data_IF_748414434907
#
_entry.id   IF_748414434907
#
_cell.length_a   1.000
_cell.length_b   1.000
_cell.length_c   1.000
_cell.angle_alpha   90.00
_cell.angle_beta   90.00
_cell.angle_gamma   90.00
#
_symmetry.space_group_name_H-M   'P 1'
#
loop_
_entity.id
_entity.type
_entity.pdbx_description
1 polymer ?
#
# COMPACT_ATOMS: atom_id res chain seq x y z
N UNK A 1 12.55 -13.19 26.19
CA UNK A 1 12.57 -12.47 25.02
C UNK A 1 12.30 -13.11 23.99
N UNK A 2 10.51 -13.27 23.73
CA UNK A 2 9.83 -13.52 22.98
C UNK A 2 9.99 -13.01 21.09
N UNK A 3 10.62 -13.09 20.14
CA UNK A 3 10.90 -12.42 19.22
C UNK A 3 9.55 -12.66 18.12
N UNK A 4 9.06 -11.61 17.59
CA UNK A 4 7.87 -11.95 16.79
C UNK A 4 8.33 -11.99 15.34
N UNK A 5 7.93 -12.85 14.85
CA UNK A 5 8.05 -12.43 13.20
C UNK A 5 7.17 -12.63 12.49
N UNK A 6 7.04 -11.40 11.88
CA UNK A 6 5.86 -11.13 11.43
C UNK A 6 6.20 -11.01 9.28
N UNK A 7 5.41 -11.89 8.58
CA UNK A 7 5.05 -12.03 6.98
C UNK A 7 4.09 -11.11 6.61
N UNK A 8 4.60 -10.25 6.29
CA UNK A 8 3.46 -9.48 5.11
C UNK A 8 3.62 -10.59 4.33
N UNK A 9 2.16 -11.16 3.71
CA UNK A 9 1.81 -12.05 3.00
C UNK A 9 0.90 -10.72 1.76
N UNK A 10 1.90 -10.20 0.63
CA UNK A 10 1.00 -9.77 0.03
C UNK A 10 -0.37 -10.70 -0.59
N UNK A 11 -1.78 -10.10 -0.76
CA UNK A 11 -2.46 -11.28 -1.40
C UNK A 11 -2.38 -10.86 -3.20
N UNK A 12 -1.92 -12.32 -3.61
CA UNK A 12 -2.30 -12.40 -5.19
C UNK A 12 -3.69 -13.55 -4.73
N UNK A 13 -4.74 -13.09 -4.90
CA UNK A 13 -6.06 -14.03 -5.10
C UNK A 13 -5.41 -15.17 -6.08
N UNK A 14 -5.45 -16.28 -5.44
CA UNK A 14 -5.30 -17.50 -5.44
C UNK A 14 -5.95 -17.78 -6.99
N UNK A 15 -6.25 -17.54 -8.00
CA UNK A 15 -6.27 -18.05 -9.24
C UNK A 15 -5.53 -18.61 -9.81
N UNK A 16 -5.45 -20.36 -10.04
CA UNK A 16 -4.46 -20.32 -10.81
C UNK A 16 -4.60 -20.34 -12.18
N UNK A 17 -3.64 -19.34 -12.25
CA UNK A 17 -3.22 -18.71 -13.90
C UNK A 17 -1.65 -18.65 -13.74
N UNK A 18 -1.41 -19.57 -14.69
CA UNK A 18 0.13 -19.63 -15.75
C UNK A 18 0.77 -17.91 -15.91
N UNK A 19 1.69 -17.98 -15.68
CA UNK A 19 2.53 -16.61 -16.16
C UNK A 19 2.09 -16.28 -17.51
N UNK A 20 0.98 -15.95 -18.50
CA UNK A 20 0.99 -15.43 -19.80
C UNK A 20 1.58 -13.46 -19.36
N UNK A 21 2.40 -13.44 -19.78
CA UNK A 21 2.87 -12.33 -20.38
C UNK A 21 2.13 -11.27 -20.60
N UNK A 22 1.53 -10.45 -20.04
CA UNK A 22 0.62 -9.41 -20.29
C UNK A 22 1.32 -8.83 -21.34
N UNK A 23 1.00 -8.42 -22.21
CA UNK A 23 1.44 -7.15 -23.67
C UNK A 23 0.91 -6.12 -22.75
N UNK A 24 1.77 -5.22 -23.20
CA UNK A 24 1.75 -3.86 -22.63
C UNK A 24 0.14 -2.89 -22.95
N UNK A 25 -0.79 -3.64 -23.66
CA UNK A 25 -2.22 -3.51 -24.60
C UNK A 25 -3.11 -4.03 -23.73
N UNK A 26 -2.70 -5.08 -22.14
CA UNK A 26 -3.60 -5.19 -21.13
C UNK A 26 -3.63 -4.81 -20.45
N UNK A 27 -2.81 -3.88 -20.13
CA UNK A 27 -2.69 -2.67 -18.52
C UNK A 27 -3.22 -1.71 -18.31
N UNK A 28 -4.32 -1.13 -19.84
CA UNK A 28 -4.85 0.16 -19.84
C UNK A 28 -6.38 -0.34 -19.07
N UNK A 29 -6.83 -0.09 -18.06
CA UNK A 29 -8.33 -0.36 -17.21
C UNK A 29 -8.20 0.86 -15.99
N UNK A 30 -9.48 1.48 -16.16
CA UNK A 30 -10.08 2.17 -15.47
C UNK A 30 -10.86 0.95 -14.39
N UNK A 31 -10.39 0.96 -13.17
CA UNK A 31 -11.30 0.31 -12.67
C UNK A 31 -12.19 1.16 -11.44
N UNK A 32 -13.88 0.55 -11.65
CA UNK A 32 -14.33 1.35 -10.61
C UNK A 32 -14.94 0.56 -9.40
N UNK A 33 -14.57 0.96 -7.92
CA UNK A 33 -15.08 -0.01 -6.85
C UNK A 33 -15.97 0.87 -6.12
N UNK A 34 -17.08 -0.01 -5.29
CA UNK A 34 -17.98 0.61 -4.97
C UNK A 34 -17.81 0.36 -3.58
N UNK A 35 -17.58 1.33 -3.09
CA UNK A 35 -17.56 1.57 -1.62
C UNK A 35 -18.92 2.04 -1.37
N UNK A 36 -20.06 2.18 -1.44
CA UNK A 36 -21.40 2.26 -0.83
C UNK A 36 -21.78 0.91 -0.69
N UNK A 37 -23.18 1.21 0.07
CA UNK A 37 -23.95 -0.15 0.93
C UNK A 37 -24.98 -0.41 0.06
N UNK A 38 -24.96 0.13 -1.63
CA UNK A 38 -26.05 -0.11 -2.12
C UNK A 38 -25.50 -0.36 -3.82
N UNK A 39 -25.86 -0.67 -5.07
CA UNK A 39 -25.56 -1.59 -6.00
C UNK A 39 -25.44 0.40 -7.09
N UNK A 40 -24.34 0.23 -7.15
CA UNK A 40 -23.89 1.26 -7.81
C UNK A 40 -24.34 1.02 -9.85
N UNK A 41 -24.80 2.07 -10.46
CA UNK A 41 -24.71 1.87 -12.09
C UNK A 41 -23.45 2.64 -12.52
N UNK A 42 -23.01 1.79 -13.65
CA UNK A 42 -21.48 3.16 -14.55
C UNK A 42 -22.56 3.28 -15.61
N UNK A 43 -21.71 4.50 -15.86
CA UNK A 43 -22.60 4.76 -17.75
C UNK A 43 -21.43 5.59 -18.35
N UNK A 44 -21.01 5.28 -19.25
CA UNK A 44 -19.85 5.95 -20.14
C UNK A 44 -20.48 7.35 -21.08
N UNK A 45 -19.66 8.70 -20.38
CA UNK A 45 -20.37 9.79 -20.99
C UNK A 45 -20.05 9.84 -22.51
N UNK A 46 -20.89 9.40 -23.34
CA UNK A 46 -20.60 9.51 -24.79
C UNK A 46 -20.20 11.16 -25.76
N UNK A 47 -21.08 11.95 -24.85
CA UNK A 47 -21.24 13.61 -24.87
C UNK A 47 -21.35 14.43 -23.61
N UNK A 48 -21.62 15.38 -23.72
CA UNK A 48 -22.28 16.19 -21.98
C UNK A 48 -23.93 15.82 -22.02
N UNK A 49 -25.07 15.16 -23.70
CA UNK A 49 -25.88 15.10 -23.04
C UNK A 49 -26.59 13.37 -23.67
N UNK A 50 -25.11 12.49 -23.55
CA UNK A 50 -25.49 11.32 -23.95
C UNK A 50 -24.78 10.51 -23.35
N UNK A 51 -25.18 9.28 -21.99
CA UNK A 51 -24.85 8.26 -21.62
C UNK A 51 -25.12 6.98 -21.80
N UNK A 52 -24.06 6.51 -22.02
CA UNK A 52 -23.93 4.98 -22.65
C UNK A 52 -23.85 4.08 -21.18
N UNK A 53 -24.95 3.29 -21.23
CA UNK A 53 -24.95 2.12 -19.90
C UNK A 53 -23.89 1.66 -20.16
N UNK A 54 -22.79 0.83 -19.22
CA UNK A 54 -21.59 0.24 -19.21
C UNK A 54 -22.18 -1.36 -18.11
N UNK A 55 -22.10 -0.51 -16.65
CA UNK A 55 -22.01 -1.96 -16.06
C UNK A 55 -23.30 -1.74 -14.58
N UNK A 56 -23.24 -2.91 -13.49
CA UNK A 56 -23.88 -2.40 -12.17
C UNK A 56 -23.11 -3.12 -11.30
N UNK A 57 -22.68 -2.44 -9.93
CA UNK A 57 -21.52 -3.09 -9.40
C UNK A 57 -22.19 -3.26 -8.01
N UNK A 58 -22.28 -4.12 -7.53
CA UNK A 58 -22.91 -4.55 -5.76
C UNK A 58 -21.53 -3.96 -4.78
N UNK A 59 -22.66 -3.46 -3.60
CA UNK A 59 -21.86 -3.23 -2.56
C UNK A 59 -20.59 -3.73 -2.38
N UNK A 60 -19.16 -3.47 -2.28
CA UNK A 60 -18.03 -3.73 -1.89
C UNK A 60 -17.30 -4.40 -2.93
N UNK A 61 -17.87 -4.85 -4.09
CA UNK A 61 -17.26 -5.28 -5.19
C UNK A 61 -16.74 -4.30 -6.54
N UNK A 62 -15.96 -4.51 -7.69
CA UNK A 62 -15.54 -4.06 -8.32
C UNK A 62 -15.67 -4.21 -10.09
N UNK A 63 -14.99 -3.64 -10.71
CA UNK A 63 -15.28 -3.56 -12.12
C UNK A 63 -14.16 -3.07 -13.05
N UNK A 64 -13.29 -3.67 -13.76
CA UNK A 64 -12.67 -3.30 -14.84
C UNK A 64 -12.72 -3.10 -15.78
N UNK A 65 -12.79 -1.51 -16.44
CA UNK A 65 -13.26 -0.78 -17.65
C UNK A 65 -12.22 -1.18 -18.71
N UNK A 66 -12.30 -1.68 -19.55
CA UNK A 66 -10.95 -1.09 -20.41
C UNK A 66 -11.70 -0.29 -21.61
N UNK A 67 -11.02 0.69 -21.78
CA UNK A 67 -11.14 2.20 -22.05
C UNK A 67 -9.61 3.13 -22.33
N UNK A 68 -10.20 4.02 -23.21
CA UNK A 68 -8.92 4.63 -23.81
C UNK A 68 -9.34 5.83 -22.90
N UNK A 69 -8.06 7.15 -22.97
CA UNK A 69 -7.71 7.66 -21.83
C UNK A 69 -8.17 9.14 -22.50
N UNK A 70 -8.70 9.70 -21.48
CA UNK A 70 -9.61 10.83 -21.87
C UNK A 70 -10.88 10.63 -21.21
N UNK A 71 -11.60 9.22 -21.66
CA UNK A 71 -12.75 9.06 -21.68
C UNK A 71 -13.23 9.19 -19.74
N UNK A 72 -14.52 9.68 -20.05
CA UNK A 72 -15.47 10.08 -19.00
C UNK A 72 -16.58 9.07 -18.55
N UNK A 73 -17.00 8.68 -17.48
CA UNK A 73 -18.18 7.93 -16.84
C UNK A 73 -18.63 8.32 -15.41
N UNK A 74 -19.89 8.02 -15.80
CA UNK A 74 -20.58 8.66 -14.75
C UNK A 74 -21.25 7.57 -13.53
N UNK A 75 -20.90 7.58 -12.26
CA UNK A 75 -21.43 6.53 -11.11
C UNK A 75 -22.29 7.22 -10.29
N UNK A 76 -23.37 6.15 -10.31
CA UNK A 76 -24.62 6.47 -9.91
C UNK A 76 -25.06 5.77 -8.66
N UNK A 77 -25.41 6.33 -7.48
CA UNK A 77 -25.89 5.27 -6.02
C UNK A 77 -27.09 5.01 -6.94
N UNK A 78 -28.01 3.61 -6.82
CA UNK A 78 -29.17 3.35 -7.22
C UNK A 78 -30.44 3.76 -6.78
N UNK A 79 -30.33 3.80 -5.08
CA UNK A 79 -31.29 4.09 -3.97
C UNK A 79 -31.02 5.69 -4.03
N UNK A 80 -29.58 6.40 -3.61
CA UNK A 80 -29.77 7.77 -3.11
C UNK A 80 -29.30 8.74 -4.34
N UNK A 81 -29.29 8.17 -5.17
CA UNK A 81 -28.97 9.20 -6.89
C UNK A 81 -27.94 9.71 -6.35
N UNK A 82 -26.91 9.51 -5.77
CA UNK A 82 -25.65 10.53 -6.06
C UNK A 82 -25.03 9.97 -6.97
N UNK A 83 -24.57 11.05 -7.66
CA UNK A 83 -23.64 11.28 -9.27
C UNK A 83 -22.21 11.41 -8.80
N UNK A 84 -21.27 10.61 -9.32
CA UNK A 84 -19.55 10.91 -9.64
C UNK A 84 -19.31 11.07 -10.37
N UNK A 85 -18.39 11.68 -11.45
CA UNK A 85 -17.51 11.31 -12.52
C UNK A 85 -16.36 11.09 -12.24
N UNK A 86 -15.84 10.53 -13.16
CA UNK A 86 -14.62 9.95 -13.10
C UNK A 86 -14.02 10.26 -14.53
N UNK A 87 -12.81 10.68 -14.50
CA UNK A 87 -12.04 10.71 -16.05
C UNK A 87 -11.19 9.48 -15.82
N UNK A 88 -10.59 9.25 -17.05
CA UNK A 88 -9.72 7.86 -17.04
C UNK A 88 -8.75 8.75 -17.99
N UNK A 89 -7.31 8.90 -16.77
CA UNK A 89 -6.56 10.05 -16.89
C UNK A 89 -4.95 9.11 -16.88
N UNK A 90 -4.58 7.73 -16.35
CA UNK A 90 -3.59 7.14 -16.46
C UNK A 90 -4.00 5.76 -16.72
N UNK A 91 -3.11 4.68 -17.22
CA UNK A 91 -3.54 3.73 -17.88
C UNK A 91 -4.14 2.36 -16.60
N UNK A 92 -3.09 2.90 -15.52
CA UNK A 92 -3.98 2.26 -13.99
C UNK A 92 -4.18 3.03 -13.51
N UNK A 93 -5.54 2.84 -13.52
CA UNK A 93 -6.53 3.75 -12.44
C UNK A 93 -7.48 3.13 -11.53
N UNK A 94 -7.92 3.75 -10.12
CA UNK A 94 -8.84 2.68 -9.32
C UNK A 94 -9.81 4.06 -9.11
N UNK A 95 -10.49 4.20 -9.26
CA UNK A 95 -12.07 5.47 -9.00
C UNK A 95 -13.12 4.62 -7.59
N UNK A 96 -12.76 5.15 -6.50
CA UNK A 96 -13.79 4.56 -5.18
C UNK A 96 -14.80 5.73 -5.23
N UNK A 97 -16.52 4.65 -5.43
CA UNK A 97 -17.26 4.91 -4.79
C UNK A 97 -17.62 5.24 -4.21
N UNK A 98 -17.35 6.72 -3.11
CA UNK A 98 -18.18 6.52 -1.54
C UNK A 98 -18.91 7.67 -1.66
N UNK A 99 -20.66 7.95 -1.25
CA UNK A 99 -21.17 8.94 -1.14
C UNK A 99 -21.25 9.85 -0.06
N UNK A 100 -20.44 8.94 1.57
CA UNK A 100 -20.20 9.40 2.56
C UNK A 100 -19.55 10.69 2.46
N UNK A 101 -18.39 10.84 1.74
CA UNK A 101 -17.52 11.53 1.78
C UNK A 101 -17.69 12.34 0.45
N UNK A 102 -16.33 13.55 1.32
CA UNK A 102 -16.27 14.70 0.04
C UNK A 102 -14.93 14.06 -1.02
N UNK A 103 -15.12 14.19 -1.90
CA UNK A 103 -13.83 13.92 -2.83
C UNK A 103 -13.53 11.87 -3.37
N UNK A 104 -14.48 11.62 -3.23
CA UNK A 104 -14.41 10.45 -2.83
C UNK A 104 -13.69 9.79 -1.53
N UNK A 105 -13.18 10.43 -0.47
CA UNK A 105 -13.06 10.02 1.04
C UNK A 105 -13.94 10.07 1.76
N UNK A 106 -13.69 8.56 2.24
CA UNK A 106 -14.99 8.28 3.60
C UNK A 106 -15.02 9.73 4.16
N UNK A 107 -15.90 9.30 4.64
CA UNK A 107 -16.44 10.46 5.92
C UNK A 107 -15.99 9.76 7.57
N UNK A 108 -15.21 8.52 7.22
CA UNK A 108 -14.91 8.07 8.42
C UNK A 108 -13.05 8.73 8.84
N UNK A 109 -12.50 9.36 7.41
CA UNK A 109 -11.59 9.56 8.05
C UNK A 109 -11.86 11.27 7.92
N UNK A 110 -11.32 11.73 9.03
CA UNK A 110 -11.76 12.87 9.72
C UNK A 110 -10.28 13.87 9.95
N UNK A 111 -9.17 13.48 9.54
CA UNK A 111 -8.01 14.10 9.65
C UNK A 111 -7.59 13.35 7.64
N UNK A 112 -6.69 15.00 7.74
CA UNK A 112 -6.02 14.60 6.26
C UNK A 112 -4.63 15.45 6.18
N UNK A 113 -4.06 14.98 5.51
CA UNK A 113 -2.88 15.51 5.10
C UNK A 113 -2.61 15.35 3.58
N UNK A 114 -1.69 16.12 3.34
CA UNK A 114 -1.06 15.81 1.60
C UNK A 114 0.10 16.52 1.23
N UNK A 115 0.71 15.37 0.24
CA UNK A 115 2.26 15.59 -0.11
C UNK A 115 1.99 16.14 -1.79
N UNK A 116 1.96 17.51 -1.92
CA UNK A 116 1.02 17.89 -3.11
C UNK A 116 -0.77 17.45 -3.08
N UNK A 117 -0.97 16.68 -4.28
CA UNK A 117 -2.19 16.60 -4.13
C UNK A 117 -2.46 15.34 -3.56
N UNK A 118 -1.56 14.32 -3.12
CA UNK A 118 -1.58 12.70 -2.69
C UNK A 118 -2.11 12.66 -1.59
N UNK A 119 -3.44 11.75 -0.96
CA UNK A 119 -4.32 12.26 0.19
C UNK A 119 -3.32 11.26 1.38
N UNK A 120 -3.42 11.78 2.02
CA UNK A 120 -2.93 11.09 3.38
C UNK A 120 -4.23 11.63 4.31
N UNK A 121 -4.64 10.15 4.88
CA UNK A 121 -5.67 10.17 5.71
C UNK A 121 -5.90 9.74 6.78
N UNK A 122 -6.77 9.80 7.74
CA UNK A 122 -6.77 8.92 9.11
C UNK A 122 -8.41 9.41 9.89
N UNK A 123 -8.36 8.41 10.70
CA UNK A 123 -9.55 8.40 11.73
C UNK A 123 -9.36 9.93 13.29
N UNK A 124 -9.98 10.11 13.66
CA UNK A 124 -9.74 11.20 14.49
C UNK A 124 -9.49 10.13 15.57
N UNK A 125 -8.75 8.93 15.85
CA UNK A 125 -8.49 8.06 16.53
C UNK A 125 -6.88 8.54 16.70
N UNK A 126 -6.11 8.60 15.20
CA UNK A 126 -4.78 9.02 15.05
C UNK A 126 -4.52 9.72 15.30
N UNK A 127 -2.90 9.70 15.91
CA UNK A 127 -2.26 11.19 16.87
C UNK A 127 -1.92 12.18 15.71
N UNK A 128 -2.09 13.42 15.12
CA UNK A 128 -2.35 14.07 14.00
C UNK A 128 -0.20 14.23 13.64
N UNK A 129 0.52 13.59 14.51
CA UNK A 129 2.07 14.04 14.14
C UNK A 129 2.00 12.40 13.33
N UNK A 130 1.45 11.59 13.29
CA UNK A 130 1.58 10.43 12.88
C UNK A 130 1.31 10.63 11.18
N UNK A 131 0.22 11.78 10.85
CA UNK A 131 0.24 11.82 9.67
C UNK A 131 1.21 13.48 8.63
N UNK A 132 1.71 14.07 9.67
CA UNK A 132 2.69 14.79 9.20
C UNK A 132 3.97 14.31 9.08
N UNK A 133 4.37 13.03 9.71
CA UNK A 133 5.64 12.43 9.71
C UNK A 133 5.49 11.20 8.70
N UNK A 134 3.90 11.00 7.93
CA UNK A 134 3.84 10.23 6.91
C UNK A 134 4.10 11.32 5.62
N UNK A 135 3.59 12.66 5.66
CA UNK A 135 3.53 13.47 4.46
C UNK A 135 5.16 13.97 4.62
N UNK A 136 5.82 13.67 5.70
CA UNK A 136 7.59 14.41 5.35
C UNK A 136 7.80 13.07 4.43
N UNK A 137 7.61 11.82 5.22
CA UNK A 137 8.32 10.65 4.83
C UNK A 137 8.34 10.52 2.69
N UNK A 138 6.45 10.62 2.73
CA UNK A 138 6.61 10.12 1.38
C UNK A 138 7.08 11.82 0.57
N UNK A 139 6.97 12.88 0.85
CA UNK A 139 7.51 13.80 0.38
C UNK A 139 9.08 14.21 0.56
N UNK A 140 9.64 13.23 1.07
CA UNK A 140 11.56 13.38 1.00
C UNK A 140 11.38 11.87 0.00
N UNK A 141 10.85 10.93 -0.25
CA UNK A 141 10.97 9.59 -0.68
C UNK A 141 10.85 9.86 -2.73
N UNK A 142 10.50 10.70 -2.93
CA UNK A 142 9.94 11.51 -3.68
C UNK A 142 9.98 12.77 -4.72
N UNK A 143 10.74 13.41 -3.67
CA UNK A 143 11.05 14.90 -4.05
C UNK A 143 11.60 15.28 -5.39
N UNK A 144 12.42 13.94 -5.82
CA UNK A 144 13.03 13.87 -7.29
C UNK A 144 11.93 13.94 -8.42
N UNK A 145 11.17 13.11 -7.79
CA UNK A 145 9.96 12.53 -9.13
C UNK A 145 8.62 12.63 -8.75
N UNK A 146 8.40 14.57 -8.73
CA UNK A 146 6.73 14.48 -8.61
C UNK A 146 6.00 14.06 -9.60
N UNK A 147 6.54 13.94 -10.88
CA UNK A 147 5.90 12.68 -12.44
C UNK A 147 5.04 11.41 -11.39
N UNK A 148 6.35 10.93 -10.69
CA UNK A 148 5.93 9.37 -9.97
C UNK A 148 4.58 9.95 -9.12
N UNK A 149 3.99 11.14 -8.18
CA UNK A 149 3.60 11.24 -7.50
C UNK A 149 2.40 11.83 -7.75
N UNK A 150 2.47 12.76 -8.89
CA UNK A 150 1.24 13.02 -9.32
C UNK A 150 0.46 11.89 -10.32
N UNK A 151 1.17 10.98 -10.85
CA UNK A 151 0.93 9.94 -11.69
C UNK A 151 -0.14 8.94 -10.40
N UNK A 152 0.83 8.39 -9.32
CA UNK A 152 -0.39 8.08 -8.44
C UNK A 152 -1.27 8.45 -7.84
N UNK A 153 -1.46 10.04 -7.55
CA UNK A 153 -2.93 10.90 -7.28
C UNK A 153 -3.94 10.49 -8.36
N UNK A 154 -3.48 10.67 -9.57
CA UNK A 154 -4.04 10.26 -10.87
C UNK A 154 -4.91 8.77 -10.81
N UNK A 155 -3.82 7.86 -10.60
CA UNK A 155 -4.53 6.84 -10.49
C UNK A 155 -5.32 6.33 -8.88
N UNK A 156 -5.70 7.53 -8.26
CA UNK A 156 -6.62 7.25 -7.12
C UNK A 156 -6.00 6.75 -6.09
N UNK A 157 -4.56 6.40 -5.58
CA UNK A 157 -3.80 5.83 -4.95
C UNK A 157 -3.85 6.80 -3.41
N UNK A 158 -4.26 5.99 -2.16
CA UNK A 158 -4.26 6.90 -1.17
C UNK A 158 -3.16 6.52 -0.20
N UNK A 159 -2.83 6.55 1.17
CA UNK A 159 -2.33 6.55 1.85
C UNK A 159 -3.68 6.52 3.32
N UNK A 160 -4.07 5.55 4.24
CA UNK A 160 -4.20 5.50 5.61
C UNK A 160 -3.62 5.22 6.48
N UNK A 161 -3.91 5.87 7.78
CA UNK A 161 -3.07 5.67 8.80
C UNK A 161 -3.90 5.39 9.73
N UNK A 162 -3.20 4.11 10.63
CA UNK A 162 -4.00 3.41 11.35
C UNK A 162 -3.88 3.78 12.94
N UNK A 163 -4.76 3.83 13.76
CA UNK A 163 -4.23 4.27 14.99
C UNK A 163 -4.10 2.94 15.47
N UNK A 164 -3.09 3.29 16.91
CA UNK A 164 -2.97 1.93 17.61
C UNK A 164 -3.88 1.38 18.06
N UNK A 165 -5.02 1.38 18.11
CA UNK A 165 -6.05 1.06 18.45
C UNK A 165 -6.80 0.82 17.14
N UNK A 166 -6.55 0.66 15.88
CA UNK A 166 -7.31 0.22 14.89
C UNK A 166 -6.68 -1.14 14.00
N UNK A 167 -7.44 -2.08 13.36
CA UNK A 167 -6.79 -2.53 12.60
C UNK A 167 -7.53 -2.74 11.59
N UNK A 168 -7.00 -3.62 10.33
CA UNK A 168 -7.25 -3.57 8.76
C UNK A 168 -8.89 -3.43 8.58
N UNK A 169 -9.68 -4.41 9.07
CA UNK A 169 -10.89 -4.50 9.17
C UNK A 169 -12.07 -2.74 10.04
N UNK A 170 -10.51 -2.54 10.69
CA UNK A 170 -11.95 -1.11 11.09
C UNK A 170 -11.94 0.01 9.76
N UNK A 171 -10.91 0.29 8.61
CA UNK A 171 -11.03 0.95 7.56
C UNK A 171 -11.91 0.52 6.76
N UNK A 172 -12.72 1.88 6.08
CA UNK A 172 -13.76 1.66 4.87
C UNK A 172 -13.84 0.51 4.04
N UNK A 173 -12.32 0.80 3.50
CA UNK A 173 -11.73 0.48 2.10
C UNK A 173 -11.42 -1.52 2.72
N UNK A 174 -11.08 -1.77 3.55
CA UNK A 174 -11.34 -3.32 3.95
C UNK A 174 -12.41 -4.01 4.57
N UNK A 175 -13.54 -3.08 4.86
CA UNK A 175 -14.59 -3.72 6.08
C UNK A 175 -14.91 -4.80 5.46
N UNK A 176 -15.11 -5.39 4.04
CA UNK A 176 -15.88 -6.15 3.41
C UNK A 176 -14.88 -7.65 3.71
N UNK A 177 -13.52 -7.41 4.11
CA UNK A 177 -12.86 -8.34 4.23
C UNK A 177 -12.69 -9.43 5.49
N UNK A 178 -13.59 -9.01 6.50
CA UNK A 178 -14.46 -9.41 7.88
C UNK A 178 -15.06 -10.31 7.47
N UNK A 179 -15.87 -10.40 6.20
CA UNK A 179 -16.90 -11.29 5.96
C UNK A 179 -15.92 -12.71 4.84
N UNK A 180 -15.24 -12.45 4.65
CA UNK A 180 -14.65 -13.71 3.11
C UNK A 180 -13.67 -14.97 4.04
N UNK A 181 -13.96 -15.52 3.13
CA UNK A 181 -13.46 -16.96 3.01
C UNK A 181 -11.93 -16.70 3.47
N UNK A 182 -11.24 -17.18 4.43
CA UNK A 182 -9.61 -17.50 4.04
C UNK A 182 -8.94 -18.91 4.04
N UNK A 183 -8.84 -19.01 3.09
CA UNK A 183 -8.42 -20.56 2.79
C UNK A 183 -6.93 -20.88 3.91
N UNK A 184 -7.17 -21.83 4.45
CA UNK A 184 -5.87 -22.57 5.08
C UNK A 184 -6.45 -21.63 7.13
N UNK A 185 -7.33 -21.14 7.12
CA UNK A 185 -7.54 -20.27 8.49
C UNK A 185 -9.31 -20.03 8.80
N UNK A 186 -10.15 -20.87 7.73
CA UNK A 186 -11.29 -21.28 7.98
C UNK A 186 -11.43 -21.11 9.52
N UNK A 187 -10.99 -22.00 10.71
CA UNK A 187 -11.30 -21.93 11.96
C UNK A 187 -10.93 -20.65 12.74
N UNK A 188 -10.87 -19.39 11.70
CA UNK A 188 -10.40 -18.48 12.74
C UNK A 188 -11.86 -17.56 11.84
N UNK A 189 -12.28 -16.35 12.56
CA UNK A 189 -12.85 -15.55 12.07
C UNK A 189 -12.03 -14.61 11.44
N UNK A 190 -12.96 -14.70 9.63
CA UNK A 190 -11.66 -14.24 8.51
C UNK A 190 -11.53 -12.05 9.32
N UNK A 191 -12.22 -11.40 9.89
CA UNK A 191 -12.13 -10.37 10.50
C UNK A 191 -10.48 -10.62 11.31
N UNK A 192 -10.87 -11.70 12.26
CA UNK A 192 -9.21 -11.81 12.96
C UNK A 192 -7.92 -12.09 12.31
N UNK A 193 -8.45 -12.82 11.31
CA UNK A 193 -7.37 -13.10 10.34
C UNK A 193 -6.81 -11.88 9.72
N UNK A 194 -7.57 -10.99 9.48
CA UNK A 194 -6.90 -10.01 8.79
C UNK A 194 -6.55 -8.54 9.66
N UNK A 195 -7.22 -8.52 10.42
CA UNK A 195 -6.71 -7.90 11.66
C UNK A 195 -5.38 -8.07 12.17
N UNK A 196 -5.29 -9.42 12.40
CA UNK A 196 -3.36 -10.08 12.94
C UNK A 196 -2.55 -10.35 11.89
N UNK A 197 -2.72 -9.86 10.49
CA UNK A 197 -1.62 -10.17 9.22
C UNK A 197 -0.94 -9.35 9.59
N UNK A 198 -0.57 -7.96 9.41
CA UNK A 198 -0.21 -6.54 9.63
C UNK A 198 -0.83 -5.32 10.09
N UNK A 199 0.47 -4.80 10.20
CA UNK A 199 0.40 -2.97 10.61
C UNK A 199 0.23 -2.02 9.20
N UNK A 200 0.38 -2.96 8.65
CA UNK A 200 0.38 -2.03 7.01
C UNK A 200 0.74 -2.94 5.96
N UNK A 201 -0.12 -2.66 4.61
CA UNK A 201 -0.41 -2.80 3.38
C UNK A 201 0.26 -1.96 2.38
N UNK A 202 0.67 -2.42 0.86
CA UNK A 202 1.05 -1.51 -0.13
C UNK A 202 -0.32 -1.47 -1.18
N UNK A 203 -0.05 -0.50 -1.46
CA UNK A 203 -0.95 -0.51 -2.81
C UNK A 203 -0.50 -1.59 -4.19
N UNK A 204 -1.48 -1.78 -4.86
CA UNK A 204 -1.56 -2.70 -5.91
C UNK A 204 -2.16 -2.31 -7.30
N UNK A 205 -1.94 -2.68 -8.21
CA UNK A 205 -2.35 -2.53 -9.30
C UNK A 205 -3.64 -2.42 -9.46
N UNK A 206 -4.78 -3.89 -8.58
CA UNK A 206 -6.10 -3.69 -8.31
C UNK A 206 -6.86 -2.91 -6.98
N UNK A 207 -5.66 -2.52 -6.29
CA UNK A 207 -6.33 -1.53 -5.06
C UNK A 207 -5.04 -0.30 -4.87
N UNK A 208 -5.91 0.43 -4.86
CA UNK A 208 -4.70 1.91 -4.98
C UNK A 208 -4.64 2.57 -3.28
N UNK A 209 -5.36 1.34 -2.36
CA UNK A 209 -5.12 1.77 -0.80
C UNK A 209 -3.56 1.34 -0.38
N UNK A 210 -2.98 2.39 0.18
CA UNK A 210 -2.10 1.65 1.32
C UNK A 210 -2.05 1.62 2.65
N UNK A 211 -1.75 1.36 3.29
CA UNK A 211 -1.90 1.90 5.16
C UNK A 211 -0.61 1.41 5.87
N UNK A 212 -0.30 2.45 6.51
CA UNK A 212 0.41 1.97 7.78
C UNK A 212 -0.36 2.87 9.10
N UNK A 213 0.58 1.93 10.11
CA UNK A 213 -0.18 2.62 11.49
C UNK A 213 0.91 3.73 11.77
N UNK A 214 0.47 4.35 12.91
CA UNK A 214 0.91 5.25 13.72
C UNK A 214 1.98 4.65 14.84
N UNK A 215 1.78 3.61 15.79
CA UNK A 215 2.58 2.95 16.41
C UNK A 215 4.19 2.83 15.55
N UNK A 216 4.28 2.33 14.47
CA UNK A 216 5.59 2.83 13.75
C UNK A 216 6.22 3.86 13.37
N UNK A 217 5.01 4.46 12.47
CA UNK A 217 5.62 6.21 12.14
C UNK A 217 6.06 6.72 13.22
N UNK A 218 5.45 7.10 14.41
CA UNK A 218 5.49 7.64 15.86
C UNK A 218 7.08 6.82 16.53
N UNK A 219 7.36 5.69 16.02
CA UNK A 219 8.15 4.64 16.99
C UNK A 219 7.37 4.64 18.51
N UNK A 220 6.15 3.66 18.62
CA UNK A 220 5.60 3.99 20.04
C UNK A 220 6.13 2.64 20.95
N UNK A 221 6.25 2.61 21.92
CA UNK A 221 6.46 1.06 22.54
C UNK A 221 5.64 0.15 22.59
N UNK A 222 6.42 -0.89 22.04
CA UNK A 222 5.93 -2.09 21.82
C UNK A 222 5.42 -2.22 20.37
N UNK A 223 5.63 -1.12 19.49
CA UNK A 223 5.22 -1.73 18.01
C UNK A 223 6.23 -2.59 17.39
N UNK A 224 5.70 -3.45 16.67
CA UNK A 224 6.07 -4.71 15.75
C UNK A 224 6.89 -4.72 15.15
N UNK A 225 7.04 -3.44 14.34
CA UNK A 225 8.28 -3.04 13.59
C UNK A 225 9.13 -1.93 13.84
N UNK A 226 9.61 -1.88 15.03
CA UNK A 226 10.25 -1.16 15.62
C UNK A 226 11.57 -0.97 15.83
N UNK A 227 12.26 -2.01 14.37
CA UNK A 227 13.60 -1.78 14.36
C UNK A 227 13.37 -1.46 12.51
N UNK A 228 12.21 -1.28 11.30
CA UNK A 228 12.33 -0.53 10.49
C UNK A 228 11.01 0.13 10.36
N UNK A 229 11.24 1.33 9.19
CA UNK A 229 9.77 2.11 9.03
C UNK A 229 8.71 1.37 8.18
N UNK A 230 7.47 0.77 8.33
CA UNK A 230 7.17 0.09 7.49
C UNK A 230 6.22 1.28 6.35
N UNK A 231 6.47 2.27 6.21
CA UNK A 231 5.86 3.26 5.32
C UNK A 231 6.49 3.19 4.45
N UNK A 232 8.00 3.37 4.43
CA UNK A 232 8.61 3.12 3.18
C UNK A 232 9.04 1.84 2.36
N UNK A 233 8.40 0.67 2.92
CA UNK A 233 8.31 -0.47 2.08
C UNK A 233 7.03 -0.42 1.59
N UNK A 234 5.67 -0.06 2.28
CA UNK A 234 4.73 -0.19 1.96
C UNK A 234 4.10 1.13 0.59
N UNK A 235 4.99 2.22 0.98
CA UNK A 235 4.81 3.08 -0.27
C UNK A 235 5.82 2.64 -0.97
N UNK A 236 6.44 2.03 -1.37
CA UNK A 236 7.57 1.77 -2.76
C UNK A 236 6.82 0.81 -3.41
N UNK A 237 5.57 0.10 -2.67
CA UNK A 237 5.04 -0.73 -3.61
C UNK A 237 3.59 0.12 -4.33
N UNK A 238 3.44 1.29 -3.61
CA UNK A 238 2.30 1.89 -4.11
C UNK A 238 3.10 2.99 -5.03
N UNK A 239 4.66 3.26 -5.38
CA UNK A 239 5.31 4.10 -6.31
C UNK A 239 5.21 2.96 -7.51
N UNK A 240 6.37 2.20 -6.92
CA UNK A 240 6.07 1.03 -8.32
C UNK A 240 4.57 0.51 -9.14
N UNK A 241 3.64 0.12 -8.43
CA UNK A 241 2.44 -0.22 -9.07
C UNK A 241 1.49 0.97 -9.04
N UNK A 242 1.51 2.11 -8.80
CA UNK A 242 0.34 3.29 -8.93
C UNK A 242 1.10 4.32 -9.54
N UNK A 243 2.57 4.44 -9.26
CA UNK A 243 3.21 5.77 -10.50
C UNK A 243 3.66 4.92 -11.09
N UNK A 244 5.08 4.39 -11.04
CA UNK A 244 6.18 3.95 -11.95
C UNK A 244 5.57 3.66 -13.18
N UNK A 245 4.51 2.69 -12.89
CA UNK A 245 4.25 1.70 -14.27
C UNK A 245 2.93 2.76 -14.65
N UNK A 246 2.52 3.75 -14.10
CA UNK A 246 1.91 4.53 -15.30
C UNK A 246 2.84 5.47 -15.92
N UNK A 247 3.95 6.14 -15.47
CA UNK A 247 4.84 7.16 -15.87
C UNK A 247 5.93 6.28 -17.19
N UNK A 248 6.23 5.10 -16.80
CA UNK A 248 7.15 3.70 -17.03
C UNK A 248 7.09 2.30 -17.43
N UNK A 249 6.00 2.34 -18.47
CA UNK A 249 5.41 1.20 -18.62
C UNK A 249 6.90 -0.34 -18.81
N UNK A 250 8.14 0.28 -18.53
CA UNK A 250 9.27 -0.54 -19.19
C UNK A 250 9.91 -0.72 -17.40
N UNK A 251 9.45 -0.05 -16.69
CA UNK A 251 9.93 -0.41 -14.99
C UNK A 251 10.01 -1.77 -14.38
N UNK A 252 8.84 -1.77 -14.47
CA UNK A 252 8.11 -3.69 -13.98
C UNK A 252 8.57 -4.92 -14.99
N UNK A 253 9.47 -4.33 -16.39
CA UNK A 253 9.76 -5.26 -16.71
C UNK A 253 11.69 -5.46 -16.17
N UNK A 254 11.78 -4.38 -16.44
CA UNK A 254 13.43 -4.14 -16.02
C UNK A 254 13.68 -4.88 -14.19
N UNK A 255 12.93 -4.48 -13.70
CA UNK A 255 12.51 -5.38 -12.25
C UNK A 255 12.68 -6.19 -11.99
N UNK A 256 11.60 -7.05 -12.91
CA UNK A 256 11.72 -8.67 -13.24
C UNK A 256 12.85 -9.30 -13.57
N UNK A 257 13.59 -8.67 -14.55
CA UNK A 257 14.46 -9.04 -14.84
C UNK A 257 15.58 -8.97 -14.17
N UNK A 258 15.82 -7.90 -13.18
CA UNK A 258 16.81 -7.66 -11.77
C UNK A 258 16.59 -8.75 -10.89
N UNK A 259 15.27 -9.02 -10.55
CA UNK A 259 15.28 -10.43 -9.47
C UNK A 259 15.26 -11.42 -10.09
N UNK A 260 14.94 -11.76 -11.25
CA UNK A 260 15.46 -13.12 -11.64
C UNK A 260 16.67 -13.48 -11.84
N UNK A 261 17.43 -12.48 -12.00
CA UNK A 261 19.11 -12.66 -12.28
C UNK A 261 19.47 -12.50 -10.69
N UNK A 262 18.54 -11.28 -10.22
CA UNK A 262 19.54 -11.87 -8.10
C UNK A 262 18.97 -12.85 -7.98
N UNK A 263 18.10 -13.61 -7.87
CA UNK A 263 17.53 -15.11 -7.77
C UNK A 263 18.22 -16.03 -8.47
N UNK A 264 18.65 -16.11 -9.62
CA UNK A 264 19.78 -16.61 -10.29
C UNK A 264 20.69 -16.90 -9.74
N UNK A 265 21.71 -15.56 -9.16
CA UNK A 265 22.87 -15.62 -8.73
C UNK A 265 22.80 -16.15 -7.19
N UNK A 266 21.85 -16.49 -6.53
CA UNK A 266 21.49 -16.79 -5.01
C UNK A 266 21.43 -15.99 -4.30
N UNK A 267 21.49 -14.45 -4.73
CA UNK A 267 20.84 -13.17 -3.86
C UNK A 267 19.64 -13.41 -3.06
N UNK A 268 19.69 -12.91 -2.27
CA UNK A 268 18.17 -13.15 -1.39
C UNK A 268 17.82 -14.61 -1.40
N UNK A 269 18.57 -15.01 -1.20
CA UNK A 269 17.50 -16.80 -1.17
C UNK A 269 17.27 -16.71 0.43
N UNK A 270 15.92 -17.33 0.45
CA UNK A 270 15.49 -17.49 2.00
C UNK A 270 15.01 -16.39 2.28
N UNK A 271 15.20 -15.14 2.05
CA UNK A 271 14.82 -13.97 2.21
C UNK A 271 13.85 -13.35 1.88
N UNK A 272 13.02 -11.99 2.71
CA UNK A 272 11.48 -12.23 2.28
C UNK A 272 11.73 -11.57 0.80
N UNK A 273 12.99 -10.57 0.73
CA UNK A 273 13.34 -10.30 -0.97
C UNK A 273 12.99 -10.86 -2.16
N UNK A 274 13.13 -12.14 -1.81
CA UNK A 274 13.59 -13.32 -2.50
C UNK A 274 11.95 -13.71 -2.71
N UNK A 275 10.85 -13.47 -2.14
CA UNK A 275 8.98 -14.15 -2.15
C UNK A 275 8.88 -13.62 -3.50
N UNK A 276 9.10 -12.21 -3.84
CA UNK A 276 8.66 -12.08 -5.35
C UNK A 276 9.58 -10.55 -5.77
N UNK A 277 9.56 -10.02 -6.79
CA UNK A 277 9.46 -8.48 -7.30
C UNK A 277 9.14 -7.56 -6.78
N UNK A 278 8.02 -7.66 -6.51
CA UNK A 278 6.86 -6.62 -5.98
C UNK A 278 8.26 -6.45 -4.07
N UNK A 279 8.08 -7.56 -3.29
CA UNK A 279 8.88 -7.87 -2.37
C UNK A 279 10.58 -7.28 -2.26
N UNK A 280 11.12 -7.78 -3.28
CA UNK A 280 12.18 -7.18 -3.88
C UNK A 280 12.75 -5.74 -3.98
N UNK A 281 12.06 -5.46 -4.67
CA UNK A 281 11.98 -3.64 -4.66
C UNK A 281 11.86 -3.13 -3.75
N UNK A 282 10.64 -3.51 -2.93
CA UNK A 282 10.31 -2.99 -1.03
C UNK A 282 11.49 -3.09 -0.35
N UNK A 283 11.87 -4.07 -0.59
CA UNK A 283 13.39 -4.92 0.32
C UNK A 283 14.41 -3.89 0.13
N UNK A 284 15.06 -3.33 -1.75
CA UNK A 284 15.99 -2.55 -2.04
C UNK A 284 15.54 -1.14 -1.38
N UNK A 285 14.22 -0.45 -1.52
CA UNK A 285 13.84 0.61 -1.21
C UNK A 285 14.08 0.87 0.29
N UNK A 286 13.93 -0.37 1.19
CA UNK A 286 14.41 0.11 2.68
C UNK A 286 15.51 0.20 3.03
N UNK A 287 16.69 -0.32 2.21
CA UNK A 287 17.57 -0.50 2.12
C UNK A 287 18.10 0.68 1.54
N UNK A 288 17.80 1.26 0.55
CA UNK A 288 18.42 2.90 0.18
C UNK A 288 18.29 4.09 0.80
N UNK A 289 17.17 3.77 1.66
CA UNK A 289 16.90 4.97 2.74
C UNK A 289 17.75 4.57 3.91
N UNK A 290 18.45 3.39 4.54
CA UNK A 290 19.22 2.93 5.62
C UNK A 290 17.95 2.53 6.93
N UNK A 291 16.86 1.49 6.16
CA UNK A 291 15.97 1.35 6.96
C UNK A 291 15.23 0.38 7.16
N UNK A 292 16.10 -0.82 6.36
CA UNK A 292 16.33 -2.19 6.53
C UNK A 292 16.60 -2.87 7.73
N UNK A 293 15.90 -3.80 8.26
CA UNK A 293 15.83 -4.60 8.97
C UNK A 293 17.50 -5.59 9.51
N UNK A 294 18.18 -5.54 10.80
CA UNK A 294 18.87 -5.91 10.64
C UNK A 294 18.71 -7.92 10.70
N UNK A 295 20.19 -8.47 10.55
CA UNK A 295 19.48 -9.72 10.39
C UNK A 295 18.98 -10.31 10.80
N UNK A 296 18.08 -11.38 10.16
CA UNK A 296 17.19 -11.85 11.05
C UNK A 296 16.32 -13.18 9.84
N UNK A 297 15.96 -13.90 10.88
CA UNK A 297 15.22 -14.89 9.85
C UNK A 297 14.45 -14.22 8.10
N UNK A 298 14.25 -13.38 8.24
CA UNK A 298 13.59 -12.76 7.04
C UNK A 298 14.87 -11.84 6.45
N UNK A 299 15.48 -11.53 6.78
CA UNK A 299 15.85 -10.25 6.32
C UNK A 299 17.87 -10.68 6.47
N UNK A 300 18.58 -10.38 5.80
CA UNK A 300 19.75 -10.60 5.48
C UNK A 300 21.14 -9.38 6.12
N UNK A 301 22.46 -9.27 5.67
CA UNK A 301 23.06 -8.31 6.30
C UNK A 301 22.91 -6.73 5.73
N UNK A 302 21.86 -7.32 4.41
CA UNK A 302 21.76 -5.60 3.39
C UNK A 302 20.61 -4.61 4.10
N UNK A 303 20.83 -4.00 4.71
CA UNK A 303 20.32 -3.09 5.47
C UNK A 303 20.47 -1.18 5.38
N UNK A 304 21.60 -0.67 4.70
CA UNK A 304 21.86 0.48 4.39
C UNK A 304 22.47 0.44 2.39
N UNK A 305 22.11 1.33 2.08
CA UNK A 305 22.33 2.09 0.76
C UNK A 305 23.96 1.07 0.18
N UNK A 306 24.81 1.67 1.22
CA UNK A 306 26.06 0.88 0.82
C UNK A 306 26.16 -0.72 0.66
N UNK A 307 25.80 -1.35 1.22
CA UNK A 307 25.35 -2.89 1.64
C UNK A 307 24.94 -3.29 0.44
N UNK A 308 23.74 -2.76 0.28
CA UNK A 308 22.70 -3.01 -1.16
C UNK A 308 23.48 -2.45 -2.43
N UNK A 309 24.41 -1.18 -2.61
CA UNK A 309 25.17 -1.21 -3.99
C UNK A 309 26.32 -2.19 -3.98
N UNK A 310 27.11 -2.70 -2.96
CA UNK A 310 28.29 -3.89 -3.23
C UNK A 310 27.23 -5.16 -3.10
N UNK A 311 25.95 -5.23 -2.82
CA UNK A 311 25.35 -6.56 -2.71
C UNK A 311 24.92 -6.79 -4.18
N UNK A 312 23.70 -6.22 -4.52
CA UNK A 312 23.05 -6.21 -5.82
C UNK A 312 22.67 -4.74 -6.31
N UNK A 313 24.04 -4.38 -7.32
CA UNK A 313 23.96 -3.33 -7.95
C UNK A 313 22.58 -3.14 -8.84
N UNK A 314 21.99 -4.08 -9.05
CA UNK A 314 21.37 -4.25 -10.19
C UNK A 314 19.95 -3.25 -9.52
N UNK A 315 19.74 -3.99 -8.55
CA UNK A 315 18.60 -3.12 -7.54
C UNK A 315 18.73 -2.19 -6.92
N UNK A 316 20.11 -1.80 -6.79
CA UNK A 316 20.30 0.05 -6.42
C UNK A 316 20.41 0.34 -7.55
N UNK A 317 20.62 0.49 -8.64
CA UNK A 317 20.11 0.92 -9.94
C UNK A 317 19.21 1.46 -10.26
N UNK A 318 17.77 0.52 -9.89
CA UNK A 318 16.71 0.84 -10.36
C UNK A 318 16.35 1.95 -8.87
N UNK A 319 16.73 1.41 -7.36
CA UNK A 319 16.34 2.44 -6.45
C UNK A 319 16.93 3.99 -6.91
N UNK A 320 18.53 4.09 -7.57
CA UNK A 320 18.92 5.40 -7.78
C UNK A 320 17.84 5.99 -8.84
N UNK A 321 18.00 5.45 -9.99
CA UNK A 321 16.40 5.63 -11.02
C UNK A 321 15.61 6.63 -10.23
N UNK A 322 15.05 5.99 -9.06
CA UNK A 322 13.65 6.33 -8.67
C UNK A 322 13.83 7.44 -7.85
N UNK A 323 14.81 7.51 -7.17
CA UNK A 323 14.92 7.85 -5.69
C UNK A 323 16.23 8.80 -6.03
N UNK A 324 17.53 8.88 -7.05
CA UNK A 324 18.51 9.72 -7.46
C UNK A 324 19.34 9.50 -5.96
N UNK A 325 20.53 10.28 -6.09
CA UNK A 325 21.86 9.85 -5.31
C UNK A 325 21.40 10.76 -3.97
N UNK A 326 20.15 10.69 -3.20
CA UNK A 326 19.70 12.02 -2.79
C UNK A 326 20.54 11.59 -0.84
N UNK A 327 20.99 12.44 0.12
CA UNK A 327 21.81 12.37 1.04
C UNK A 327 20.62 11.74 2.49
N UNK A 328 19.66 11.61 2.02
CA UNK A 328 18.52 11.68 2.69
C UNK A 328 18.38 9.99 3.64
N UNK A 329 18.31 9.91 4.73
CA UNK A 329 18.72 8.63 5.51
C UNK A 329 17.27 8.65 6.00
N UNK A 330 16.63 7.55 6.48
CA UNK A 330 16.16 7.33 7.46
C UNK A 330 15.75 7.40 9.10
N UNK A 331 15.69 8.34 9.69
CA UNK A 331 15.85 8.61 11.00
C UNK A 331 14.12 8.61 11.91
N UNK A 332 14.22 7.80 13.30
CA UNK A 332 13.36 7.51 13.74
C UNK A 332 12.66 9.08 14.13
N UNK A 333 11.14 9.27 14.14
CA UNK A 333 10.73 10.46 14.54
C UNK A 333 10.81 11.03 15.73
N UNK A 334 10.89 9.90 16.82
CA UNK A 334 11.38 10.91 18.35
C UNK A 334 12.93 11.60 18.46
N UNK A 335 13.70 11.13 17.31
CA UNK A 335 15.02 11.75 17.23
C UNK A 335 15.18 12.90 16.74
N UNK A 336 13.95 13.46 16.14
CA UNK A 336 14.21 14.95 15.30
C UNK A 336 12.82 15.68 15.49
N UNK A 337 12.17 16.42 16.71
CA UNK A 337 11.79 16.97 17.37
C UNK A 337 11.67 18.14 16.92
N UNK A 338 11.88 18.37 15.98
CA UNK A 338 12.06 19.70 14.72
C UNK A 338 11.13 19.86 13.85
N UNK A 339 10.56 20.54 12.81
CA UNK A 339 9.76 21.04 12.32
C UNK A 339 8.38 20.27 12.28
N UNK A 340 7.52 19.47 11.51
CA UNK A 340 6.77 18.88 11.45
C UNK A 340 6.39 18.00 12.50
N UNK A 341 7.27 17.92 13.17
CA UNK A 341 7.49 17.06 14.66
C UNK A 341 7.86 17.99 16.01
N UNK A 342 7.88 19.25 15.57
CA UNK A 342 7.84 20.03 16.62
C UNK A 342 6.43 20.35 17.71
N UNK A 343 6.46 19.97 18.82
CA UNK A 343 5.78 19.83 20.09
C UNK A 343 4.93 17.90 20.24
N UNK A 344 5.71 17.11 19.18
CA UNK A 344 5.73 16.06 19.70
C UNK A 344 6.18 15.31 20.93
N UNK A 345 5.20 15.09 21.80
CA UNK A 345 6.00 14.17 23.13
C UNK A 345 6.39 12.81 22.70
N UNK A 346 7.17 12.62 23.18
CA UNK A 346 7.38 10.75 22.59
C UNK A 346 7.32 9.54 23.75
N UNK A 347 7.20 10.87 24.72
CA UNK A 347 6.94 10.14 26.49
C UNK A 347 5.57 9.96 26.69
N UNK A 348 4.39 10.78 26.18
CA UNK A 348 3.24 10.49 26.28
C UNK A 348 2.67 9.28 25.16
N UNK A 349 3.58 9.02 24.63
CA UNK A 349 3.08 7.65 23.38
C UNK A 349 2.53 6.88 24.17
N UNK A 350 1.28 5.97 23.60
CA UNK A 350 0.75 5.07 24.11
C UNK A 350 1.49 3.52 23.82
N UNK A 351 1.63 2.51 25.00
CA UNK A 351 2.05 1.28 24.53
C UNK A 351 1.12 0.55 23.57
N UNK A 352 1.52 0.48 22.32
CA UNK A 352 0.85 -0.82 21.74
C UNK A 352 0.94 -2.41 21.79
N UNK A 353 -0.63 -2.73 22.12
CA UNK A 353 -0.71 -4.00 22.33
C UNK A 353 -1.76 -4.74 21.47
N UNK A 354 -1.22 -5.90 20.83
CA UNK A 354 -2.27 -6.79 20.63
C UNK A 354 -3.43 -7.21 20.91
N UNK A 355 -4.78 -6.89 20.79
CA UNK A 355 -5.19 -7.87 21.56
C UNK A 355 -5.76 -9.15 21.59
N UNK A 356 -6.10 -9.85 23.00
CA UNK A 356 -5.87 -10.94 23.06
C UNK A 356 -6.49 -12.21 22.26
N UNK A 357 -8.17 -11.69 21.61
CA UNK A 357 -8.69 -12.31 20.27
C UNK A 357 -7.50 -12.59 19.16
N UNK A 358 -6.82 -11.99 18.95
CA UNK A 358 -5.94 -12.14 17.30
C UNK A 358 -4.24 -13.16 17.88
N UNK A 359 -4.32 -13.42 19.07
CA UNK A 359 -3.30 -14.31 19.37
C UNK A 359 -3.23 -15.57 18.94
N UNK A 360 -4.81 -16.32 18.86
CA UNK A 360 -4.97 -17.69 18.39
C UNK A 360 -4.33 -17.53 16.48
N UNK A 361 -4.81 -16.92 16.05
CA UNK A 361 -4.25 -16.57 14.56
C UNK A 361 -3.58 -16.26 14.34
N UNK A 362 -2.71 -15.22 14.92
CA UNK A 362 -1.19 -15.02 14.90
C UNK A 362 -0.12 -16.00 14.83
N UNK A 363 -0.71 -16.87 15.82
CA UNK A 363 0.21 -18.52 16.11
C UNK A 363 -0.07 -19.24 14.93
N UNK A 364 -1.14 -18.74 14.72
CA UNK A 364 -1.44 -20.39 13.00
C UNK A 364 -0.88 -19.55 12.34
N UNK A 365 -0.84 -18.30 11.43
CA UNK A 365 0.11 -17.63 10.27
C UNK A 365 1.45 -17.66 10.61
N UNK A 366 1.86 -17.68 11.59
CA UNK A 366 3.65 -18.23 12.14
C UNK A 366 3.45 -19.41 11.62
N UNK A 367 2.74 -20.28 12.04
CA UNK A 367 2.91 -21.83 11.96
C UNK A 367 2.87 -22.43 10.63
N UNK A 368 1.61 -21.89 9.93
CA UNK A 368 1.20 -21.92 8.44
C UNK A 368 2.87 -21.37 7.58
N UNK A 369 3.08 -20.27 8.12
CA UNK A 369 4.33 -19.59 7.11
C UNK A 369 5.92 -20.44 7.20
N UNK A 370 6.35 -21.31 8.55
CA UNK A 370 6.99 -21.73 8.49
C UNK A 370 6.94 -23.65 7.85
N UNK A 371 5.67 -23.82 7.38
CA UNK A 371 5.38 -24.83 6.54
C UNK A 371 5.73 -24.92 5.18
N UNK A 372 5.14 -23.36 4.74
CA UNK A 372 5.78 -23.01 3.64
C UNK A 372 7.74 -23.10 2.66
N UNK A 373 8.35 -23.18 3.77
CA UNK A 373 9.10 -22.58 3.59
C UNK A 373 10.15 -24.00 3.68
#
# INVERSE_FOLDING_TARGET
MIRFHFIAITIVGASAFSPRSLSATEATQLQIINGSKEVIDVFWQASDSKRVPNCSIEPGKSESIHTTLGNRFVVVGREDKVERTVTYKVPIQGFRFDPTGKDGIPVYYTQRQRVRDFPIVASAKVNPYALKEAAYICGLMLAKRPDVLDAMTQSGAQLAILAHNEFTCDLPECASYANELVPDFEAFPARDFWDARARGTGGSETDPFATCAEENLLSYPGDPYSSENILIHEFAHSIHLRGLNNVDPTFDVRLREAYDAATKAGLWKTKYASVNHYEYFAEGVQSWFDNNREPDHDHNHVNTRAELIEYDPALAALCREVFADTEVRYTKAPTRLIDHMAGYDPITAPLFVWPERLNAVKAAIRANAKKRK
#
